data_IF_202058094191
#
_entry.id   IF_202058094191
#
_cell.length_a   1.000
_cell.length_b   1.000
_cell.length_c   1.000
_cell.angle_alpha   90.00
_cell.angle_beta   90.00
_cell.angle_gamma   90.00
#
_symmetry.space_group_name_H-M   'P 1'
#
loop_
_entity.id
_entity.type
_entity.pdbx_description
1 polymer ?
#
# COMPACT_ATOMS: atom_id res chain seq x y z
N UNK A 1 3.73 -66.82 34.35
CA UNK A 1 3.30 -65.36 35.32
C UNK A 1 4.72 -64.68 34.41
N UNK A 2 5.11 -64.93 33.30
CA UNK A 2 6.68 -64.23 33.08
C UNK A 2 5.70 -63.21 31.43
N UNK A 3 4.49 -63.52 31.18
CA UNK A 3 4.17 -62.40 29.85
C UNK A 3 3.77 -61.41 30.61
N UNK A 4 3.56 -61.38 31.40
CA UNK A 4 1.89 -59.90 32.02
C UNK A 4 3.45 -59.02 32.73
N UNK A 5 4.31 -59.10 32.90
CA UNK A 5 5.43 -58.04 33.78
C UNK A 5 5.87 -57.08 32.35
N UNK A 6 6.09 -57.62 31.22
CA UNK A 6 6.59 -56.86 30.06
C UNK A 6 5.66 -56.27 29.17
N UNK A 7 4.33 -56.56 29.35
CA UNK A 7 3.28 -54.94 28.27
C UNK A 7 3.46 -54.06 29.51
N UNK A 8 3.11 -54.43 30.84
CA UNK A 8 3.53 -53.33 31.74
C UNK A 8 4.55 -52.39 31.85
N UNK A 9 6.19 -52.95 31.87
CA UNK A 9 7.25 -52.06 31.59
C UNK A 9 7.37 -51.14 30.24
N UNK A 10 6.25 -51.75 29.30
CA UNK A 10 6.29 -50.75 27.74
C UNK A 10 5.26 -49.62 27.92
N UNK A 11 4.31 -49.92 29.21
CA UNK A 11 3.45 -49.04 29.39
C UNK A 11 4.25 -47.67 29.77
N UNK A 12 4.42 -48.26 30.84
CA UNK A 12 5.02 -47.18 31.94
C UNK A 12 6.89 -46.51 31.53
N UNK A 13 7.41 -47.13 30.57
CA UNK A 13 8.35 -46.50 29.55
C UNK A 13 7.56 -45.58 28.45
N UNK A 14 6.19 -45.90 28.28
CA UNK A 14 5.73 -44.68 27.14
C UNK A 14 5.11 -43.91 27.89
N UNK A 15 4.62 -43.97 29.41
CA UNK A 15 3.90 -43.36 30.45
C UNK A 15 5.04 -41.96 30.82
N UNK A 16 6.31 -42.65 30.70
CA UNK A 16 7.30 -41.87 31.86
C UNK A 16 8.12 -40.69 30.64
N UNK A 17 8.38 -41.67 29.34
CA UNK A 17 8.62 -40.59 28.38
C UNK A 17 7.80 -39.62 27.72
N UNK A 18 6.13 -39.94 27.69
CA UNK A 18 5.32 -38.92 27.35
C UNK A 18 5.50 -37.92 28.64
N UNK A 19 5.13 -38.08 29.69
CA UNK A 19 5.93 -36.99 30.84
C UNK A 19 6.81 -36.41 30.75
N UNK A 20 7.94 -36.58 30.90
CA UNK A 20 9.22 -36.61 30.62
C UNK A 20 9.10 -35.13 29.06
N UNK A 21 8.70 -35.67 27.48
CA UNK A 21 8.39 -34.67 26.50
C UNK A 21 6.84 -33.95 26.94
N UNK A 22 6.15 -34.12 27.83
CA UNK A 22 5.15 -32.85 28.05
C UNK A 22 5.89 -31.69 28.98
N UNK A 23 6.65 -32.20 29.77
CA UNK A 23 7.64 -31.53 31.14
C UNK A 23 8.58 -30.28 30.10
N UNK A 24 9.29 -31.22 29.03
CA UNK A 24 10.10 -30.61 28.30
C UNK A 24 9.93 -29.16 27.20
N UNK A 25 8.24 -29.76 26.99
CA UNK A 25 7.71 -29.18 25.62
C UNK A 25 6.79 -27.89 26.61
N UNK A 26 6.48 -28.29 28.25
CA UNK A 26 5.84 -26.67 28.54
C UNK A 26 7.04 -25.93 29.56
N UNK A 27 8.41 -26.77 29.15
CA UNK A 27 9.39 -25.41 29.70
C UNK A 27 10.22 -25.38 28.07
N UNK A 28 9.99 -25.28 27.25
CA UNK A 28 10.53 -24.66 26.19
C UNK A 28 9.30 -23.71 25.62
N UNK A 29 7.91 -24.05 25.91
CA UNK A 29 6.98 -22.62 25.69
C UNK A 29 7.31 -21.68 26.53
N UNK A 30 7.85 -21.94 27.93
CA UNK A 30 7.76 -20.57 28.56
C UNK A 30 9.53 -20.02 28.48
N UNK A 31 10.06 -20.62 28.25
CA UNK A 31 11.20 -20.36 27.49
C UNK A 31 11.03 -19.50 26.59
N UNK A 32 10.27 -19.76 25.32
CA UNK A 32 9.82 -19.20 23.96
C UNK A 32 9.32 -17.72 24.26
N UNK A 33 8.70 -17.62 25.65
CA UNK A 33 7.78 -16.27 25.63
C UNK A 33 8.82 -15.51 26.19
N UNK A 34 9.75 -16.24 27.37
CA UNK A 34 10.54 -14.85 27.89
C UNK A 34 11.68 -14.53 26.73
N UNK A 35 11.84 -15.34 26.20
CA UNK A 35 12.79 -14.79 24.93
C UNK A 35 12.22 -13.83 24.03
N UNK A 36 11.01 -14.09 23.31
CA UNK A 36 10.59 -13.01 22.53
C UNK A 36 9.93 -11.86 23.34
N UNK A 37 9.86 -11.81 24.71
CA UNK A 37 9.49 -10.94 25.34
C UNK A 37 10.67 -10.00 25.66
N UNK A 38 12.00 -10.36 26.04
CA UNK A 38 13.52 -10.11 25.77
C UNK A 38 13.63 -9.40 24.46
N UNK A 39 13.31 -9.96 23.20
CA UNK A 39 13.62 -9.07 21.83
C UNK A 39 12.46 -7.69 21.87
N UNK A 40 10.83 -7.75 22.06
CA UNK A 40 10.38 -6.84 22.35
C UNK A 40 10.54 -5.68 22.52
N UNK A 41 11.13 -5.64 23.51
CA UNK A 41 11.58 -4.06 24.09
C UNK A 41 12.42 -3.47 23.21
N UNK A 42 13.76 -3.86 22.82
CA UNK A 42 14.48 -3.87 21.98
C UNK A 42 13.87 -3.21 20.56
N UNK A 43 12.96 -4.02 19.99
CA UNK A 43 12.12 -3.87 18.94
C UNK A 43 11.50 -2.71 18.75
N UNK A 44 10.66 -2.65 19.86
CA UNK A 44 10.19 -1.40 20.02
C UNK A 44 10.69 -0.46 19.84
N UNK A 45 12.12 -0.24 20.63
CA UNK A 45 12.86 1.03 20.74
C UNK A 45 13.63 1.45 19.41
N UNK A 46 14.26 0.27 19.17
CA UNK A 46 14.88 0.29 17.28
C UNK A 46 13.78 0.57 15.87
N UNK A 47 12.89 0.49 16.59
CA UNK A 47 11.67 0.54 14.95
C UNK A 47 11.00 2.15 15.55
N UNK A 48 11.04 2.77 16.99
CA UNK A 48 10.65 3.98 17.13
C UNK A 48 11.95 4.99 16.63
N UNK A 49 12.90 4.63 16.73
CA UNK A 49 14.03 5.28 16.52
C UNK A 49 14.02 5.69 14.73
N UNK A 50 14.30 4.49 14.01
CA UNK A 50 13.65 4.37 12.22
C UNK A 50 12.82 5.39 11.89
N UNK A 51 11.45 5.34 12.54
CA UNK A 51 9.91 5.89 12.11
C UNK A 51 10.61 7.66 12.44
N UNK A 52 10.82 7.88 13.98
CA UNK A 52 11.44 9.30 14.21
C UNK A 52 12.01 10.00 13.06
N UNK A 53 13.56 9.24 12.76
CA UNK A 53 14.28 9.43 11.95
C UNK A 53 13.76 9.62 10.55
N UNK A 54 12.65 8.67 10.06
CA UNK A 54 12.25 8.72 8.63
C UNK A 54 10.78 10.18 8.62
N UNK A 55 10.14 10.04 9.88
CA UNK A 55 9.59 11.10 9.95
C UNK A 55 9.82 12.58 9.66
N UNK A 56 11.54 12.65 10.39
CA UNK A 56 11.83 13.86 10.42
C UNK A 56 12.61 14.48 9.00
N UNK A 57 12.79 13.46 8.25
CA UNK A 57 13.70 13.08 6.52
C UNK A 57 12.07 13.76 5.83
N UNK A 58 10.85 12.99 6.05
CA UNK A 58 9.87 13.01 5.27
C UNK A 58 9.10 14.57 5.62
N UNK A 59 9.19 14.86 6.75
CA UNK A 59 8.66 15.99 6.43
C UNK A 59 9.42 17.00 6.63
N UNK A 60 10.68 16.98 6.60
CA UNK A 60 11.76 18.02 6.62
C UNK A 60 13.00 17.52 5.85
N UNK A 61 13.08 17.90 4.14
CA UNK A 61 13.50 17.32 3.08
C UNK A 61 15.39 17.84 3.17
N UNK A 62 16.15 17.47 4.12
CA UNK A 62 17.29 17.79 4.48
C UNK A 62 18.87 16.96 3.89
N UNK A 63 19.36 16.86 3.61
CA UNK A 63 20.54 16.45 3.62
C UNK A 63 20.99 15.54 5.17
N UNK A 64 20.94 16.49 6.19
CA UNK A 64 21.20 15.89 7.42
C UNK A 64 19.87 15.22 7.83
N UNK A 65 18.87 15.48 7.95
CA UNK A 65 17.56 14.09 8.32
C UNK A 65 18.12 13.26 7.24
N UNK A 66 18.22 13.40 5.92
CA UNK A 66 18.44 12.15 5.25
C UNK A 66 19.76 10.91 5.59
N UNK A 67 20.85 11.68 5.79
CA UNK A 67 21.87 10.76 6.94
C UNK A 67 21.39 10.21 8.30
N UNK A 68 20.85 10.91 8.68
CA UNK A 68 20.13 10.52 10.51
C UNK A 68 19.16 9.34 10.02
N UNK A 69 18.25 9.59 8.96
CA UNK A 69 17.74 8.60 8.58
C UNK A 69 18.60 7.23 8.24
N UNK A 70 19.61 7.44 7.25
CA UNK A 70 19.91 6.54 6.59
C UNK A 70 20.46 5.85 7.88
N UNK A 71 21.69 6.10 9.03
CA UNK A 71 21.94 5.60 10.47
C UNK A 71 20.86 5.08 10.84
N UNK A 72 19.68 5.56 11.44
CA UNK A 72 18.67 4.62 11.47
C UNK A 72 18.03 3.54 10.88
N UNK A 73 18.34 3.38 9.86
CA UNK A 73 17.39 2.42 8.84
C UNK A 73 19.10 1.28 9.33
N UNK A 74 20.06 2.25 9.11
CA UNK A 74 21.20 0.57 9.49
C UNK A 74 21.44 -0.07 11.08
N UNK A 75 20.80 0.67 11.96
CA UNK A 75 20.88 0.76 13.17
C UNK A 75 19.59 -0.56 13.07
N UNK A 76 18.41 -0.62 12.65
CA UNK A 76 17.28 -0.82 12.86
C UNK A 76 17.52 -2.54 11.74
N UNK A 77 18.24 -2.31 10.95
CA UNK A 77 18.46 -3.72 10.17
C UNK A 77 19.90 -4.79 10.86
N UNK A 78 20.68 -4.24 11.36
CA UNK A 78 21.59 -4.46 11.97
C UNK A 78 20.81 -5.71 13.24
N UNK A 79 19.70 -4.69 13.98
CA UNK A 79 19.04 -5.58 15.12
C UNK A 79 17.90 -6.40 14.93
N UNK A 80 17.03 -6.27 13.12
CA UNK A 80 16.80 -7.47 12.77
C UNK A 80 17.78 -8.42 12.46
N UNK A 81 18.61 -8.22 11.59
CA UNK A 81 19.54 -9.40 11.50
C UNK A 81 19.75 -10.06 13.15
N UNK A 82 20.25 -9.59 13.65
CA UNK A 82 20.15 -10.27 15.32
C UNK A 82 19.51 -10.89 15.62
N UNK A 83 18.54 -10.58 15.45
CA UNK A 83 17.15 -11.22 15.98
C UNK A 83 16.83 -12.36 15.13
N UNK A 84 16.95 -12.10 13.78
CA UNK A 84 16.78 -13.25 12.93
C UNK A 84 18.13 -14.37 12.76
N UNK A 85 19.52 -13.82 13.24
CA UNK A 85 20.51 -15.01 13.53
C UNK A 85 20.00 -16.03 15.08
N UNK A 86 19.41 -15.00 16.08
CA UNK A 86 19.12 -15.56 17.27
C UNK A 86 17.88 -16.74 17.09
N UNK A 87 16.63 -16.48 16.26
CA UNK A 87 15.71 -17.03 15.94
C UNK A 87 16.07 -18.09 14.92
N UNK A 88 17.03 -17.90 13.97
CA UNK A 88 17.13 -19.34 12.95
C UNK A 88 18.22 -20.12 13.75
N UNK A 89 19.29 -19.92 14.77
CA UNK A 89 20.23 -20.21 15.39
C UNK A 89 19.61 -20.99 16.52
N UNK A 90 19.39 -20.45 17.58
CA UNK A 90 19.04 -21.02 18.73
C UNK A 90 17.21 -22.05 18.63
N UNK A 91 16.62 -21.40 17.67
CA UNK A 91 15.14 -21.47 18.01
C UNK A 91 14.71 -22.49 16.50
N UNK A 92 15.57 -22.40 15.83
CA UNK A 92 15.29 -22.97 14.37
C UNK A 92 14.62 -24.62 14.13
N UNK A 93 14.95 -25.64 15.29
CA UNK A 93 14.39 -26.62 15.21
C UNK A 93 13.38 -26.67 16.34
N UNK A 94 13.70 -25.97 17.53
CA UNK A 94 12.48 -25.51 18.72
C UNK A 94 11.02 -25.55 18.30
N UNK A 95 11.11 -23.63 17.47
CA UNK A 95 9.89 -23.29 17.49
C UNK A 95 9.01 -23.74 16.62
N UNK A 96 8.94 -24.47 15.40
CA UNK A 96 8.04 -25.08 14.84
C UNK A 96 7.60 -26.97 15.90
N UNK A 97 7.93 -26.94 16.49
CA UNK A 97 7.46 -28.51 17.59
C UNK A 97 6.40 -27.22 18.92
N UNK A 98 6.45 -26.03 19.08
CA UNK A 98 5.70 -25.65 19.84
C UNK A 98 4.59 -25.55 19.19
N UNK A 99 3.30 -25.67 20.79
CA UNK A 99 2.09 -26.26 20.60
C UNK A 99 1.26 -25.05 20.57
N UNK A 100 1.42 -23.61 20.91
CA UNK A 100 1.04 -22.24 20.85
C UNK A 100 1.62 -21.87 19.61
N UNK A 101 0.12 -21.80 19.07
CA UNK A 101 0.18 -21.21 17.76
C UNK A 101 0.71 -19.63 17.47
N UNK A 102 0.80 -19.02 18.34
CA UNK A 102 0.91 -17.41 18.56
C UNK A 102 2.11 -17.50 18.32
N UNK A 103 2.51 -18.74 19.53
CA UNK A 103 4.25 -18.42 19.60
C UNK A 103 5.01 -18.87 17.80
N UNK A 104 4.53 -19.82 17.64
CA UNK A 104 5.14 -20.84 16.85
C UNK A 104 4.48 -19.44 15.13
N UNK A 105 3.92 -18.71 14.94
CA UNK A 105 3.66 -17.49 14.25
C UNK A 105 4.68 -16.45 14.29
N UNK A 106 4.87 -16.25 15.74
CA UNK A 106 5.87 -15.13 15.52
C UNK A 106 7.23 -15.60 15.52
N UNK A 107 7.89 -16.55 15.89
CA UNK A 107 8.79 -17.17 15.52
C UNK A 107 9.32 -17.31 13.93
N UNK A 108 7.98 -17.93 13.57
CA UNK A 108 7.88 -18.09 11.57
C UNK A 108 8.32 -16.88 10.88
N UNK A 109 7.75 -15.54 11.29
CA UNK A 109 7.85 -14.41 10.81
C UNK A 109 9.19 -13.68 11.14
N UNK A 110 9.79 -13.75 12.11
CA UNK A 110 11.43 -13.41 12.81
C UNK A 110 12.56 -14.58 11.90
N UNK A 111 11.92 -15.48 11.30
CA UNK A 111 13.13 -16.31 10.98
C UNK A 111 13.13 -16.00 9.38
N UNK A 112 12.08 -14.69 8.56
CA UNK A 112 12.02 -14.27 7.48
C UNK A 112 12.69 -12.82 7.47
N UNK A 113 14.30 -12.76 6.92
CA UNK A 113 15.05 -11.80 7.01
C UNK A 113 14.65 -10.75 5.67
N UNK A 114 13.82 -11.22 4.93
CA UNK A 114 13.81 -10.48 3.85
C UNK A 114 14.90 -9.99 2.37
N UNK A 115 15.14 -9.19 2.51
CA UNK A 115 16.57 -8.65 0.93
C UNK A 115 17.81 -8.73 1.71
N UNK A 116 17.54 -8.65 2.73
CA UNK A 116 19.00 -8.92 3.79
C UNK A 116 19.43 -10.34 4.16
N UNK A 117 18.83 -11.11 3.55
CA UNK A 117 19.54 -12.54 3.24
C UNK A 117 20.84 -12.74 2.44
N UNK A 118 20.44 -11.76 1.06
CA UNK A 118 21.66 -11.17 1.30
C UNK A 118 22.83 -11.71 1.04
N UNK A 119 24.16 -11.99 0.56
CA UNK A 119 25.31 -12.04 1.18
C UNK A 119 25.73 -10.21 1.11
N UNK A 120 26.80 -9.57 1.58
CA UNK A 120 27.01 -8.51 1.54
C UNK A 120 27.43 -7.31 0.52
N UNK A 121 27.96 -8.09 -0.38
CA UNK A 121 28.34 -7.57 -1.92
C UNK A 121 26.53 -7.62 -3.05
N UNK A 122 26.45 -8.58 -2.77
CA UNK A 122 24.73 -8.93 -3.80
C UNK A 122 23.84 -7.77 -3.37
N UNK A 123 23.88 -7.92 -1.52
CA UNK A 123 22.73 -6.84 -1.35
C UNK A 123 23.15 -5.41 -0.82
N UNK A 124 24.18 -4.51 -1.19
CA UNK A 124 24.74 -3.56 -1.45
C UNK A 124 24.73 -3.52 -2.95
N UNK A 125 24.51 -4.35 -4.28
CA UNK A 125 24.05 -4.39 -5.40
C UNK A 125 23.17 -4.45 -5.96
N UNK A 126 22.27 -4.53 -4.59
CA UNK A 126 20.46 -5.07 -4.58
C UNK A 126 19.88 -3.65 -4.73
N UNK A 127 20.88 -2.94 -3.89
CA UNK A 127 20.05 -1.65 -2.80
C UNK A 127 20.62 -0.41 -3.41
N UNK A 128 21.92 -0.70 -4.39
CA UNK A 128 21.69 0.35 -5.50
C UNK A 128 21.08 0.50 -6.84
N UNK A 129 20.79 -1.00 -7.26
CA UNK A 129 19.79 -1.07 -8.43
C UNK A 129 18.25 0.03 -7.69
N UNK A 130 18.12 -0.33 -6.85
CA UNK A 130 16.54 -0.62 -6.06
C UNK A 130 16.81 1.54 -5.96
N UNK A 131 17.68 2.09 -5.64
CA UNK A 131 17.85 3.37 -5.83
C UNK A 131 17.97 3.97 -6.73
N UNK A 132 19.17 3.61 -7.77
CA UNK A 132 19.01 4.28 -9.20
C UNK A 132 18.08 4.27 -10.40
N UNK A 133 16.67 2.74 -9.72
CA UNK A 133 15.85 3.06 -10.57
C UNK A 133 14.50 3.79 -9.82
N UNK A 134 14.85 3.93 -8.35
CA UNK A 134 13.89 5.11 -7.75
C UNK A 134 14.34 6.61 -8.34
N UNK A 135 15.82 6.98 -8.25
CA UNK A 135 16.04 8.26 -9.11
C UNK A 135 15.83 8.38 -10.38
N UNK A 136 16.10 7.25 -11.33
CA UNK A 136 15.94 7.53 -12.35
C UNK A 136 13.99 7.75 -12.48
N UNK A 137 13.33 7.08 -12.22
CA UNK A 137 12.01 7.77 -12.19
C UNK A 137 11.52 9.30 -11.33
N UNK A 138 12.15 9.71 -10.53
CA UNK A 138 11.83 10.80 -9.79
C UNK A 138 12.58 12.13 -10.15
N UNK A 139 13.53 12.34 -11.24
CA UNK A 139 14.30 13.05 -11.48
C UNK A 139 13.84 12.73 -13.09
N UNK A 140 13.27 12.06 -13.63
CA UNK A 140 13.19 11.92 -15.42
C UNK A 140 11.90 13.06 -15.91
N UNK A 141 11.99 13.69 -16.65
CA UNK A 141 11.97 15.13 -17.57
C UNK A 141 11.61 14.64 -18.94
N UNK A 142 10.61 15.36 -19.07
CA UNK A 142 10.12 15.59 -20.76
C UNK A 142 10.43 16.89 -21.06
N UNK A 143 10.40 16.85 -22.71
CA UNK A 143 9.91 18.15 -23.36
C UNK A 143 8.70 18.61 -23.53
N UNK A 144 8.25 19.82 -23.50
CA UNK A 144 6.88 20.02 -23.57
C UNK A 144 6.34 20.13 -24.91
N UNK A 145 5.29 19.92 -25.21
CA UNK A 145 4.77 19.62 -26.35
C UNK A 145 4.90 20.80 -27.37
N UNK A 146 4.03 22.01 -26.91
CA UNK A 146 4.33 22.84 -27.98
C UNK A 146 5.26 23.58 -27.34
N UNK A 147 6.35 23.50 -26.93
CA UNK A 147 7.84 24.01 -26.99
C UNK A 147 8.88 23.34 -26.57
N UNK A 148 9.47 22.66 -27.45
CA UNK A 148 10.49 21.55 -27.11
C UNK A 148 11.86 21.97 -27.18
N UNK A 149 11.90 23.49 -26.64
CA UNK A 149 13.03 24.02 -26.03
C UNK A 149 12.74 23.70 -24.40
N UNK A 150 11.47 23.91 -23.95
CA UNK A 150 11.81 23.59 -22.65
C UNK A 150 11.46 21.94 -22.17
N UNK A 151 12.42 21.90 -21.34
CA UNK A 151 12.61 20.26 -21.14
C UNK A 151 12.81 19.83 -19.50
N UNK A 152 11.89 20.36 -19.33
CA UNK A 152 12.05 21.16 -17.35
C UNK A 152 10.49 19.63 -16.87
N UNK A 153 9.77 19.31 -17.59
CA UNK A 153 8.53 19.00 -17.19
C UNK A 153 8.98 18.08 -16.67
N UNK A 154 8.18 17.50 -15.37
CA UNK A 154 8.19 16.53 -14.15
C UNK A 154 6.83 15.72 -14.22
N UNK A 155 7.14 14.28 -13.49
CA UNK A 155 5.63 13.51 -13.33
C UNK A 155 4.36 14.79 -12.59
N UNK A 156 5.54 15.25 -11.46
CA UNK A 156 4.57 15.77 -10.92
C UNK A 156 5.42 17.09 -10.39
N UNK A 157 4.43 18.31 -10.40
CA UNK A 157 2.72 18.18 -10.86
C UNK A 157 2.76 18.06 -12.41
N UNK A 158 3.84 18.54 -13.03
CA UNK A 158 2.71 18.80 -14.59
C UNK A 158 2.66 17.79 -15.73
N UNK A 159 3.04 16.71 -15.85
CA UNK A 159 2.79 15.31 -16.61
C UNK A 159 1.70 14.82 -15.75
N UNK A 160 1.40 14.86 -14.76
CA UNK A 160 -0.29 14.65 -14.35
C UNK A 160 -1.27 15.37 -14.23
N UNK A 161 -1.09 16.75 -13.79
CA UNK A 161 -1.42 18.04 -14.47
C UNK A 161 -2.39 17.95 -15.94
N UNK A 162 -1.31 17.81 -16.96
CA UNK A 162 -1.30 17.73 -18.24
C UNK A 162 -2.21 16.01 -18.37
N UNK A 163 -2.21 15.14 -18.31
CA UNK A 163 -2.92 13.73 -18.42
C UNK A 163 -4.21 14.15 -17.48
N UNK A 164 -4.19 15.09 -16.75
CA UNK A 164 -5.90 15.22 -15.86
C UNK A 164 -6.80 16.18 -16.58
N UNK A 165 -6.71 17.13 -17.26
CA UNK A 165 -6.82 18.43 -18.08
C UNK A 165 -6.66 18.48 -19.11
N UNK A 166 -5.50 17.90 -20.39
CA UNK A 166 -5.93 18.18 -21.31
C UNK A 166 -6.73 17.47 -21.56
N UNK A 167 -7.16 17.63 -23.33
CA UNK A 167 -8.40 16.92 -23.99
C UNK A 167 -8.06 16.98 -25.39
N UNK A 168 -6.43 16.98 -25.84
CA UNK A 168 -5.66 17.05 -27.22
C UNK A 168 -5.15 15.79 -27.20
N UNK A 169 -5.40 15.25 -27.84
CA UNK A 169 -4.74 13.74 -28.55
C UNK A 169 -2.98 13.56 -28.79
N UNK A 170 -2.56 14.66 -29.12
CA UNK A 170 -1.80 14.34 -29.88
C UNK A 170 -0.54 15.06 -28.71
N UNK A 171 -1.16 16.21 -27.58
CA UNK A 171 -0.63 16.02 -26.64
C UNK A 171 -0.15 15.28 -25.27
N UNK A 172 -1.68 14.36 -25.01
CA UNK A 172 -1.60 13.36 -24.26
C UNK A 172 -0.92 12.10 -24.91
N UNK A 173 -0.75 12.09 -26.33
CA UNK A 173 -0.11 10.95 -27.18
C UNK A 173 1.43 10.76 -26.31
N UNK A 174 1.74 12.35 -26.53
CA UNK A 174 3.27 13.06 -26.23
C UNK A 174 4.27 12.71 -24.93
N UNK A 175 3.08 13.08 -24.20
CA UNK A 175 3.15 13.19 -22.80
C UNK A 175 3.14 11.52 -22.61
N UNK A 176 2.46 11.11 -22.78
CA UNK A 176 2.41 9.40 -22.24
C UNK A 176 3.32 8.34 -23.06
N UNK A 177 4.32 8.67 -24.21
CA UNK A 177 5.11 7.97 -24.58
C UNK A 177 6.50 8.59 -24.22
N UNK A 178 6.75 9.81 -24.10
CA UNK A 178 8.10 10.73 -23.62
C UNK A 178 7.91 10.05 -22.09
N UNK A 179 7.19 10.23 -21.58
CA UNK A 179 7.51 9.51 -19.90
C UNK A 179 7.91 8.53 -19.52
N UNK A 180 7.79 7.51 -20.74
CA UNK A 180 8.02 5.96 -21.18
C UNK A 180 9.10 5.76 -21.49
N UNK A 181 9.85 6.59 -22.43
CA UNK A 181 11.54 6.75 -22.80
C UNK A 181 12.48 7.06 -21.96
N UNK A 182 11.52 8.12 -21.16
CA UNK A 182 12.70 8.84 -20.49
C UNK A 182 13.13 8.28 -19.35
N UNK A 183 11.99 7.19 -18.38
CA UNK A 183 11.57 6.65 -17.36
C UNK A 183 12.05 5.17 -17.68
N UNK A 184 10.77 4.72 -18.28
CA UNK A 184 11.05 3.37 -18.41
C UNK A 184 12.20 2.55 -19.16
N UNK A 185 12.43 3.01 -20.16
CA UNK A 185 13.36 2.60 -21.08
C UNK A 185 14.94 2.32 -20.57
N UNK A 186 15.20 3.34 -19.87
CA UNK A 186 16.35 3.23 -19.01
C UNK A 186 16.44 2.47 -17.45
N UNK A 187 14.88 1.72 -16.93
CA UNK A 187 15.11 0.65 -16.05
C UNK A 187 15.18 -0.61 -16.72
N UNK A 188 14.83 -1.24 -17.50
CA UNK A 188 14.74 -2.35 -18.65
C UNK A 188 16.31 -3.43 -17.90
N UNK A 189 16.99 -2.92 -18.08
CA UNK A 189 18.51 -3.31 -17.78
C UNK A 189 18.69 -3.95 -16.03
N UNK A 190 18.65 -2.82 -15.91
CA UNK A 190 18.66 -2.72 -14.16
C UNK A 190 17.21 -3.52 -13.41
N UNK A 191 16.30 -3.41 -14.12
CA UNK A 191 14.70 -4.25 -13.25
C UNK A 191 15.08 -6.02 -13.41
N UNK A 192 15.93 -6.49 -14.95
CA UNK A 192 16.43 -7.58 -14.96
C UNK A 192 17.17 -8.23 -13.78
N UNK A 193 18.32 -7.22 -13.58
CA UNK A 193 19.35 -7.58 -12.63
C UNK A 193 18.95 -7.55 -11.07
N UNK A 194 17.71 -6.78 -11.36
CA UNK A 194 17.12 -6.86 -9.67
C UNK A 194 16.00 -7.72 -9.45
N UNK A 195 15.97 -8.27 -10.19
CA UNK A 195 14.68 -9.89 -10.55
C UNK A 195 15.77 -10.93 -9.66
N UNK A 196 16.66 -10.79 -10.94
CA UNK A 196 17.87 -11.84 -10.30
C UNK A 196 18.12 -11.80 -8.76
N UNK A 197 18.41 -10.65 -8.44
CA UNK A 197 19.20 -10.36 -6.80
C UNK A 197 17.82 -10.82 -5.70
N UNK A 198 16.51 -10.73 -6.42
CA UNK A 198 15.34 -10.22 -5.76
C UNK A 198 15.05 -12.00 -5.89
N UNK A 199 15.20 -12.81 -6.50
CA UNK A 199 14.68 -14.46 -6.48
C UNK A 199 16.18 -15.32 -5.27
N UNK A 200 17.08 -14.32 -5.70
CA UNK A 200 18.13 -15.00 -4.90
C UNK A 200 17.64 -14.74 -3.34
N UNK A 201 17.82 -13.78 -2.92
CA UNK A 201 16.76 -13.27 -1.78
C UNK A 201 15.79 -13.98 -1.16
N UNK A 202 14.75 -14.75 -1.63
CA UNK A 202 13.37 -15.02 -1.64
C UNK A 202 14.14 -16.56 -1.50
N UNK A 203 14.94 -17.22 -2.31
CA UNK A 203 15.50 -18.51 -2.49
C UNK A 203 16.31 -19.08 -0.58
N UNK A 204 17.36 -17.71 -0.42
CA UNK A 204 17.50 -18.06 0.91
C UNK A 204 16.75 -17.85 2.05
N UNK A 205 15.52 -16.92 2.08
CA UNK A 205 14.33 -17.29 2.58
C UNK A 205 13.47 -18.24 2.98
N UNK A 206 14.16 -19.19 2.01
CA UNK A 206 13.09 -20.41 1.72
C UNK A 206 12.03 -20.02 0.69
N UNK A 207 11.82 -19.40 -0.26
CA UNK A 207 10.73 -19.23 -0.96
C UNK A 207 11.22 -19.79 -2.50
N UNK A 208 10.40 -20.18 -3.10
CA UNK A 208 11.11 -20.63 -4.73
C UNK A 208 11.39 -19.27 -5.55
N UNK A 209 10.53 -18.27 -5.16
CA UNK A 209 10.92 -17.08 -6.06
C UNK A 209 10.37 -15.58 -5.05
N UNK A 210 10.77 -14.37 -5.69
CA UNK A 210 10.24 -12.94 -4.99
C UNK A 210 8.49 -12.77 -4.91
N UNK A 211 8.19 -13.57 -5.89
CA UNK A 211 6.66 -13.52 -6.13
C UNK A 211 5.81 -14.32 -5.08
N UNK A 212 6.65 -15.55 -4.48
CA UNK A 212 6.06 -16.45 -3.89
C UNK A 212 6.33 -15.14 -1.95
N UNK A 213 7.61 -15.13 -2.13
CA UNK A 213 7.83 -14.39 -0.72
C UNK A 213 6.83 -12.86 -0.86
N UNK A 214 6.41 -12.16 -1.16
CA UNK A 214 5.39 -11.52 -1.65
C UNK A 214 3.95 -12.04 -1.42
N UNK A 215 3.76 -12.86 -1.35
CA UNK A 215 2.39 -13.79 -1.18
C UNK A 215 2.06 -14.13 0.18
N UNK A 216 3.19 -14.46 0.88
CA UNK A 216 3.22 -14.70 2.34
C UNK A 216 2.51 -14.13 3.18
N UNK A 217 2.64 -12.96 3.09
CA UNK A 217 1.66 -12.85 4.20
C UNK A 217 0.09 -12.69 4.11
N UNK A 218 -0.20 -12.95 2.95
CA UNK A 218 -2.12 -13.72 2.94
C UNK A 218 -1.89 -15.23 3.26
N UNK A 219 -0.78 -15.78 3.66
CA UNK A 219 -0.98 -17.37 4.12
C UNK A 219 -1.80 -18.08 3.30
N UNK A 220 -2.15 -17.65 2.05
CA UNK A 220 -3.42 -18.09 0.90
C UNK A 220 -2.89 -19.51 -0.33
N UNK A 221 -2.73 -20.69 0.09
CA UNK A 221 -1.96 -21.07 -1.02
C UNK A 221 -3.54 -20.81 -2.19
N UNK A 222 -4.62 -20.27 -2.28
CA UNK A 222 -5.36 -20.56 -3.34
C UNK A 222 -5.41 -18.51 -3.95
N UNK A 223 -4.54 -18.04 -3.51
CA UNK A 223 -4.75 -16.48 -3.71
C UNK A 223 -4.59 -15.85 -5.02
N UNK A 224 -3.76 -16.46 -5.70
CA UNK A 224 -3.55 -16.19 -7.31
C UNK A 224 -4.67 -16.69 -8.10
N UNK A 225 -5.53 -17.69 -7.58
CA UNK A 225 -6.93 -18.86 -8.28
C UNK A 225 -7.70 -17.52 -7.93
N UNK A 226 -7.81 -17.24 -6.44
CA UNK A 226 -9.05 -16.34 -5.83
C UNK A 226 -8.98 -15.13 -6.73
N UNK A 227 -7.35 -14.35 -6.64
CA UNK A 227 -8.11 -13.41 -7.63
C UNK A 227 -8.22 -13.48 -9.24
N UNK A 228 -7.75 -14.70 -9.70
CA UNK A 228 -8.72 -14.88 -10.61
C UNK A 228 -9.70 -15.70 -11.10
N UNK A 229 -10.42 -15.66 -10.07
CA UNK A 229 -11.79 -15.68 -9.87
C UNK A 229 -12.61 -14.51 -9.57
N UNK A 230 -12.16 -13.49 -9.22
CA UNK A 230 -12.74 -12.27 -8.42
C UNK A 230 -12.90 -11.32 -9.95
N UNK A 231 -11.72 -11.43 -10.47
CA UNK A 231 -11.52 -10.95 -11.79
C UNK A 231 -12.57 -11.33 -12.68
N UNK A 232 -12.64 -12.88 -13.04
CA UNK A 232 -13.64 -12.93 -14.30
C UNK A 232 -15.22 -13.16 -13.55
N UNK A 233 -15.68 -12.84 -12.23
CA UNK A 233 -16.75 -11.99 -12.02
C UNK A 233 -17.35 -10.26 -11.77
N UNK A 234 -15.78 -9.89 -11.94
CA UNK A 234 -16.01 -8.52 -12.18
C UNK A 234 -16.28 -8.16 -13.66
N UNK A 235 -15.63 -9.19 -14.67
CA UNK A 235 -15.10 -8.98 -16.03
C UNK A 235 -16.61 -8.34 -16.68
N UNK A 236 -17.43 -8.53 -16.75
CA UNK A 236 -18.92 -8.59 -17.18
C UNK A 236 -19.12 -6.71 -17.12
N UNK A 237 -19.18 -6.59 -15.67
CA UNK A 237 -19.22 -5.25 -15.55
C UNK A 237 -18.40 -4.50 -16.18
N UNK A 238 -16.84 -4.69 -15.66
CA UNK A 238 -15.61 -3.51 -16.83
C UNK A 238 -16.11 -3.48 -18.13
N UNK A 239 -16.43 -5.07 -18.85
CA UNK A 239 -16.46 -4.69 -20.36
C UNK A 239 -17.80 -3.63 -20.75
N UNK A 240 -18.59 -3.73 -20.02
CA UNK A 240 -19.87 -2.49 -20.26
C UNK A 240 -19.35 -0.87 -20.18
N UNK A 241 -18.64 -1.11 -18.93
CA UNK A 241 -17.81 0.31 -18.57
C UNK A 241 -16.91 0.49 -19.23
N UNK A 242 -15.84 -0.24 -19.85
CA UNK A 242 -14.63 -0.01 -21.05
C UNK A 242 -15.60 0.29 -22.47
N UNK A 243 -16.69 -0.45 -22.85
CA UNK A 243 -17.41 -0.33 -23.60
C UNK A 243 -18.33 1.41 -24.28
N UNK A 244 -18.60 1.57 -22.91
CA UNK A 244 -19.24 3.26 -22.83
C UNK A 244 -18.27 4.20 -22.72
N UNK A 245 -17.04 3.94 -22.17
CA UNK A 245 -16.20 5.01 -21.96
C UNK A 245 -15.71 4.94 -23.58
N UNK A 246 -15.20 4.01 -24.29
CA UNK A 246 -14.66 3.92 -25.67
C UNK A 246 -15.32 4.75 -26.31
N UNK A 247 -16.95 4.36 -26.43
CA UNK A 247 -17.56 5.37 -26.68
C UNK A 247 -18.04 6.45 -26.56
N UNK A 248 -17.35 7.28 -25.63
CA UNK A 248 -17.90 8.33 -25.23
C UNK A 248 -16.22 9.31 -25.46
N UNK A 249 -15.36 8.60 -25.54
CA UNK A 249 -14.41 9.01 -25.65
C UNK A 249 -13.79 9.20 -27.51
N UNK A 250 -14.42 8.12 -28.69
CA UNK A 250 -14.90 8.23 -30.03
C UNK A 250 -15.53 9.35 -30.10
N UNK A 251 -16.73 9.67 -29.57
CA UNK A 251 -17.46 10.77 -29.94
C UNK A 251 -16.66 11.49 -29.58
N UNK A 252 -15.67 12.37 -28.41
CA UNK A 252 -14.83 13.54 -28.94
C UNK A 252 -13.39 12.94 -29.41
N UNK A 253 -13.12 12.09 -29.63
CA UNK A 253 -11.56 12.24 -30.58
C UNK A 253 -11.54 11.96 -31.68
N UNK A 254 -12.64 11.32 -32.33
CA UNK A 254 -13.21 10.99 -33.64
C UNK A 254 -12.70 9.78 -33.81
N UNK A 255 -13.15 8.92 -35.12
CA UNK A 255 -13.28 7.79 -35.34
C UNK A 255 -12.02 7.20 -35.86
N UNK A 256 -10.52 7.85 -36.09
CA UNK A 256 -9.26 7.72 -36.57
C UNK A 256 -8.58 7.01 -35.12
N UNK A 257 -9.01 7.73 -34.44
CA UNK A 257 -8.02 7.69 -33.03
C UNK A 257 -8.70 6.67 -31.90
N UNK A 258 -10.05 6.44 -32.13
CA UNK A 258 -10.82 5.67 -31.25
C UNK A 258 -11.35 4.80 -31.81
N UNK A 259 -11.16 3.36 -32.43
CA UNK A 259 -11.96 2.26 -32.52
C UNK A 259 -12.98 1.45 -31.63
N UNK A 260 -13.76 1.46 -32.78
CA UNK A 260 -15.12 1.17 -32.38
C UNK A 260 -15.16 -0.24 -31.55
N UNK A 261 -14.53 -1.21 -31.78
CA UNK A 261 -14.12 -2.90 -31.20
C UNK A 261 -13.10 -2.86 -31.31
N UNK A 262 -11.94 -2.31 -30.89
CA UNK A 262 -10.56 -2.23 -30.42
C UNK A 262 -10.50 -1.80 -29.03
N UNK A 263 -9.13 -1.78 -28.43
CA UNK A 263 -8.94 -0.79 -27.43
C UNK A 263 -9.10 0.34 -27.16
N UNK A 264 -8.65 1.10 -26.24
CA UNK A 264 -8.90 2.06 -25.64
C UNK A 264 -7.23 2.69 -25.68
N UNK A 265 -7.11 3.28 -26.48
CA UNK A 265 -5.67 4.28 -26.64
C UNK A 265 -5.54 4.68 -25.09
N UNK A 266 -4.53 4.11 -24.32
CA UNK A 266 -4.14 4.15 -22.76
C UNK A 266 -3.74 5.71 -22.46
N UNK A 267 -2.99 6.58 -23.33
CA UNK A 267 -2.93 7.71 -22.63
C UNK A 267 -4.36 8.60 -22.67
N UNK A 268 -5.59 8.47 -22.95
CA UNK A 268 -6.77 9.11 -23.35
C UNK A 268 -7.73 9.24 -21.94
N UNK A 269 -7.21 8.35 -20.75
CA UNK A 269 -7.71 8.44 -19.32
C UNK A 269 -7.66 9.00 -18.22
N UNK A 270 -6.83 9.96 -18.53
CA UNK A 270 -7.04 10.92 -17.21
C UNK A 270 -6.00 10.96 -16.35
N UNK A 271 -5.26 10.08 -16.42
CA UNK A 271 -3.79 8.88 -15.46
C UNK A 271 -3.09 8.48 -16.42
N UNK A 272 -1.55 9.09 -15.89
CA UNK A 272 -0.75 8.46 -17.02
C UNK A 272 -0.11 6.65 -17.31
N UNK A 273 -1.04 5.85 -16.23
CA UNK A 273 -1.24 4.48 -16.33
C UNK A 273 -2.34 3.67 -16.16
N UNK A 274 -3.41 5.33 -17.30
CA UNK A 274 -4.91 4.64 -16.82
C UNK A 274 -5.34 3.85 -15.50
N UNK A 275 -4.64 3.71 -14.59
CA UNK A 275 -5.06 3.21 -13.53
C UNK A 275 -6.04 3.72 -12.77
N UNK A 276 -6.97 5.11 -12.82
CA UNK A 276 -7.83 5.65 -12.99
C UNK A 276 -8.73 6.63 -13.48
N UNK A 277 -9.36 6.54 -14.36
CA UNK A 277 -10.69 7.17 -14.85
C UNK A 277 -11.75 8.04 -14.98
N UNK A 278 -10.90 8.73 -13.40
CA UNK A 278 -12.06 9.76 -12.40
C UNK A 278 -11.42 10.97 -13.65
N UNK A 279 -10.28 11.68 -13.81
CA UNK A 279 -10.42 12.84 -14.59
C UNK A 279 -11.02 12.91 -15.97
N UNK A 280 -11.46 12.15 -16.26
CA UNK A 280 -12.39 12.16 -17.56
C UNK A 280 -13.93 12.23 -17.70
N UNK A 281 -14.35 12.08 -16.27
CA UNK A 281 -15.70 12.11 -15.65
C UNK A 281 -16.82 13.39 -16.97
N UNK A 282 -15.92 14.25 -16.95
CA UNK A 282 -16.36 15.38 -17.57
C UNK A 282 -16.83 14.70 -19.22
N UNK A 283 -16.09 13.65 -19.99
CA UNK A 283 -16.21 13.06 -21.03
C UNK A 283 -17.78 12.32 -21.18
N UNK A 284 -17.68 11.43 -19.69
CA UNK A 284 -18.34 10.37 -19.94
C UNK A 284 -19.58 10.25 -18.69
N UNK A 285 -19.59 11.49 -18.27
CA UNK A 285 -21.14 11.93 -17.14
C UNK A 285 -22.20 11.39 -18.04
N UNK A 286 -22.77 10.86 -17.32
CA UNK A 286 -23.91 10.10 -18.19
C UNK A 286 -25.36 11.07 -18.29
N UNK A 287 -25.53 11.79 -17.14
CA UNK A 287 -26.44 12.82 -17.15
C UNK A 287 -26.06 13.77 -17.06
N UNK A 288 -25.87 15.17 -17.84
CA UNK A 288 -24.74 16.27 -18.15
C UNK A 288 -25.60 17.72 -16.78
N UNK A 289 -27.34 17.55 -17.08
CA UNK A 289 -27.88 18.19 -16.63
C UNK A 289 -27.76 18.36 -15.19
N UNK A 290 -27.27 17.50 -14.37
CA UNK A 290 -27.12 17.21 -12.86
C UNK A 290 -26.25 17.87 -12.28
N UNK A 291 -26.38 18.45 -11.27
CA UNK A 291 -25.48 18.90 -10.22
C UNK A 291 -23.88 18.14 -9.97
N UNK A 292 -22.76 18.88 -10.05
CA UNK A 292 -22.05 17.97 -9.58
C UNK A 292 -21.99 17.18 -8.33
N UNK A 293 -21.09 16.10 -7.84
CA UNK A 293 -20.61 15.91 -6.70
C UNK A 293 -19.77 16.10 -6.09
N UNK A 294 -19.30 17.20 -6.74
CA UNK A 294 -18.10 17.64 -5.90
C UNK A 294 -17.99 18.95 -4.99
N UNK A 295 -17.95 18.86 -4.08
CA UNK A 295 -18.16 19.68 -3.31
C UNK A 295 -16.99 20.90 -2.43
N UNK A 296 -16.12 20.60 -3.54
CA UNK A 296 -14.88 21.60 -3.73
C UNK A 296 -15.31 23.16 -3.11
N UNK A 297 -16.14 23.62 -3.94
CA UNK A 297 -16.94 24.79 -3.98
C UNK A 297 -17.71 25.32 -2.54
N UNK A 298 -18.46 23.99 -2.03
CA UNK A 298 -19.39 24.41 -0.71
C UNK A 298 -18.18 24.42 0.58
N UNK A 299 -17.34 23.54 0.60
CA UNK A 299 -16.36 23.89 1.20
C UNK A 299 -15.40 24.71 1.80
N UNK A 300 -15.16 25.71 0.05
CA UNK A 300 -14.49 26.71 0.37
C UNK A 300 -15.72 27.87 1.02
N UNK A 301 -16.29 28.17 0.24
CA UNK A 301 -17.94 29.00 0.56
C UNK A 301 -18.27 28.98 2.37
N UNK A 302 -17.79 27.93 2.51
CA UNK A 302 -17.94 27.58 3.60
C UNK A 302 -16.87 27.43 5.01
N UNK A 303 -15.68 28.35 4.15
CA UNK A 303 -14.86 28.85 5.46
C UNK A 303 -13.88 27.28 5.86
N UNK A 304 -13.85 26.05 5.22
CA UNK A 304 -13.15 24.89 5.96
C UNK A 304 -11.60 25.32 5.55
N UNK A 305 -11.30 24.50 6.88
CA UNK A 305 -9.52 24.21 6.57
C UNK A 305 -9.19 23.28 6.84
N UNK A 306 -7.94 22.70 6.60
CA UNK A 306 -7.48 21.30 7.12
C UNK A 306 -7.66 20.72 7.96
N UNK A 307 -7.54 21.45 9.20
CA UNK A 307 -8.23 21.15 10.69
C UNK A 307 -9.65 20.82 11.19
N UNK A 308 -10.49 21.45 10.03
CA UNK A 308 -12.06 21.27 10.16
C UNK A 308 -12.15 20.26 9.45
N UNK A 309 -11.24 19.77 8.13
CA UNK A 309 -11.16 18.71 7.52
C UNK A 309 -10.99 17.47 8.46
N UNK A 310 -10.08 17.35 9.40
CA UNK A 310 -9.71 16.60 10.27
C UNK A 310 -10.47 16.28 11.49
N UNK A 311 -11.08 17.28 11.77
CA UNK A 311 -12.17 16.97 12.98
C UNK A 311 -13.10 16.38 12.52
N UNK A 312 -13.80 17.14 11.43
CA UNK A 312 -14.92 16.25 10.48
C UNK A 312 -15.16 14.60 10.50
N UNK A 313 -13.26 14.41 10.24
CA UNK A 313 -13.07 12.88 10.38
C UNK A 313 -13.26 12.02 11.60
N UNK A 314 -12.07 12.69 12.57
CA UNK A 314 -12.44 12.04 14.08
C UNK A 314 -13.87 12.02 14.27
N UNK A 315 -14.58 13.14 13.97
CA UNK A 315 -16.25 12.93 14.55
C UNK A 315 -16.80 12.02 13.48
N UNK A 316 -16.90 10.99 12.41
CA UNK A 316 -17.33 10.36 11.81
C UNK A 316 -16.48 8.82 12.61
N UNK A 317 -15.34 8.59 12.78
CA UNK A 317 -15.18 7.62 13.70
C UNK A 317 -15.79 7.32 14.65
N UNK A 318 -16.07 8.78 15.48
CA UNK A 318 -16.10 8.59 17.28
C UNK A 318 -17.73 8.06 17.02
N UNK A 319 -18.46 9.08 16.17
CA UNK A 319 -19.99 8.31 15.42
C UNK A 319 -19.85 6.72 15.71
N UNK A 320 -18.93 6.24 15.37
CA UNK A 320 -19.22 4.82 14.90
C UNK A 320 -18.55 4.29 16.27
N UNK A 321 -18.72 4.97 17.38
CA UNK A 321 -17.70 4.28 18.66
C UNK A 321 -16.25 4.20 18.86
N UNK A 322 -15.86 4.19 17.96
CA UNK A 322 -14.16 4.39 17.37
C UNK A 322 -13.20 5.17 18.69
N UNK A 323 -12.35 5.35 18.77
CA UNK A 323 -11.66 5.67 20.00
C UNK A 323 -11.61 7.45 19.18
N UNK A 324 -11.48 8.03 20.23
CA UNK A 324 -11.04 9.84 19.36
C UNK A 324 -9.40 9.52 19.31
N UNK A 325 -9.32 11.00 18.32
CA UNK A 325 -7.58 10.87 18.24
C UNK A 325 -6.93 11.22 19.56
N UNK A 326 -5.42 11.05 19.53
CA UNK A 326 -5.21 11.05 20.87
C UNK A 326 -4.32 12.35 21.05
N UNK A 327 -4.51 13.28 22.23
CA UNK A 327 -3.67 14.32 21.83
C UNK A 327 -2.80 15.09 21.05
N UNK A 328 -1.50 14.05 21.42
CA UNK A 328 -0.27 13.80 20.53
C UNK A 328 -0.63 13.32 19.36
N UNK A 329 -1.39 12.89 18.69
CA UNK A 329 -1.96 13.24 17.14
C UNK A 329 -1.82 14.65 16.41
N UNK A 330 -2.75 15.57 17.25
CA UNK A 330 -2.82 17.05 16.56
C UNK A 330 -1.76 17.79 17.20
N UNK A 331 -1.27 17.25 17.83
CA UNK A 331 0.05 18.14 18.64
C UNK A 331 1.62 18.02 17.27
N UNK A 332 1.78 16.88 16.88
CA UNK A 332 2.64 16.39 16.22
C UNK A 332 2.24 16.04 14.52
N UNK A 333 1.15 15.55 14.12
CA UNK A 333 1.13 15.55 12.81
C UNK A 333 1.30 16.80 11.65
N UNK A 334 1.29 16.60 10.76
CA UNK A 334 1.42 17.49 9.46
C UNK A 334 0.18 17.52 9.03
N UNK A 335 -0.93 18.43 8.80
CA UNK A 335 -2.37 18.23 8.00
C UNK A 335 -1.98 19.05 7.24
N UNK A 336 -1.41 20.09 7.14
CA UNK A 336 -0.86 21.72 5.80
C UNK A 336 0.43 21.26 6.22
N UNK A 337 0.45 21.85 4.17
CA UNK A 337 2.08 22.14 4.39
C UNK A 337 2.85 23.46 5.23
N UNK A 338 3.68 23.05 6.15
CA UNK A 338 4.16 24.30 6.43
C UNK A 338 5.08 25.02 5.22
N UNK A 339 4.91 26.51 5.84
CA UNK A 339 5.54 27.60 4.75
C UNK A 339 6.71 27.36 4.95
N UNK A 340 7.92 27.76 3.76
CA UNK A 340 9.41 27.54 3.58
C UNK A 340 9.80 25.85 3.86
N UNK A 341 9.13 25.22 4.30
CA UNK A 341 9.72 23.59 4.41
C UNK A 341 9.45 22.79 3.01
N UNK A 342 10.32 22.11 2.42
CA UNK A 342 10.39 21.02 1.57
C UNK A 342 10.02 19.49 2.50
N UNK A 343 8.99 19.08 1.76
CA UNK A 343 8.79 17.86 2.21
C UNK A 343 8.08 17.00 1.30
N UNK A 344 7.98 15.82 1.79
CA UNK A 344 6.98 14.89 1.01
C UNK A 344 5.60 14.99 1.08
N UNK A 345 4.65 15.46 0.39
CA UNK A 345 3.46 15.69 0.28
C UNK A 345 2.63 14.50 -0.01
N UNK A 346 2.50 13.89 -0.55
CA UNK A 346 1.92 12.06 -0.21
C UNK A 346 1.42 11.99 0.96
N UNK A 347 0.16 11.36 1.26
CA UNK A 347 -0.63 11.28 2.05
C UNK A 347 0.09 10.03 2.50
N UNK A 348 0.15 10.14 3.96
CA UNK A 348 0.58 8.64 5.06
C UNK A 348 0.38 8.70 5.97
N UNK A 349 -0.21 7.88 7.07
CA UNK A 349 -0.49 7.48 8.52
C UNK A 349 0.74 6.80 9.19
N UNK A 350 1.30 6.78 10.15
CA UNK A 350 2.53 6.50 10.89
C UNK A 350 2.18 5.99 12.39
N UNK A 351 2.95 4.80 12.49
CA UNK A 351 2.68 4.32 14.17
C UNK A 351 4.03 4.11 14.59
N UNK A 352 3.91 5.28 15.31
CA UNK A 352 5.99 4.87 15.97
C UNK A 352 6.24 3.78 16.85
N UNK A 353 5.47 2.80 16.91
CA UNK A 353 6.14 1.57 17.41
C UNK A 353 5.82 1.87 19.21
N UNK A 354 5.63 2.97 19.51
CA UNK A 354 5.41 2.72 21.02
C UNK A 354 4.33 2.66 21.65
N UNK A 355 2.79 2.49 20.67
CA UNK A 355 1.46 2.58 21.28
C UNK A 355 1.06 3.36 21.61
N UNK A 356 1.73 4.51 21.67
CA UNK A 356 1.19 6.20 22.33
C UNK A 356 0.89 7.14 20.99
N UNK A 357 1.87 6.95 19.75
CA UNK A 357 2.47 8.29 19.13
C UNK A 357 2.18 7.82 17.40
N UNK A 358 1.02 8.51 17.02
CA UNK A 358 0.37 8.07 15.41
C UNK A 358 0.13 9.68 15.04
N UNK A 359 0.77 9.61 13.69
CA UNK A 359 0.71 10.97 13.32
C UNK A 359 0.22 10.49 11.62
N UNK A 360 -0.23 11.99 11.16
CA UNK A 360 -0.70 11.98 9.72
C UNK A 360 0.27 13.60 9.02
N UNK A 361 1.17 12.90 8.08
CA UNK A 361 1.70 13.39 7.28
C UNK A 361 0.54 13.95 5.85
N UNK A 362 0.35 14.98 5.60
CA UNK A 362 -0.32 15.76 4.43
C UNK A 362 -0.36 16.64 3.97
N UNK A 363 -0.44 17.41 3.03
CA UNK A 363 0.03 18.73 2.16
C UNK A 363 -1.65 19.05 1.98
N UNK A 364 -2.39 18.37 2.81
CA UNK A 364 -4.09 19.00 2.41
C UNK A 364 -4.45 20.41 2.20
N UNK A 365 -5.08 20.26 0.87
CA UNK A 365 -5.95 21.37 0.34
C UNK A 365 -7.30 21.41 0.74
N UNK A 366 -8.31 22.58 0.62
CA UNK A 366 -9.84 22.39 0.32
C UNK A 366 -10.00 22.35 -0.17
N UNK A 367 -10.30 20.69 -0.46
CA UNK A 367 -10.75 20.24 -1.73
C UNK A 367 -11.69 18.70 -1.69
N UNK A 368 -12.65 17.80 -2.32
CA UNK A 368 -13.25 16.91 -1.80
C UNK A 368 -12.06 15.70 -2.35
N UNK A 369 -11.29 15.59 -2.74
CA UNK A 369 -10.20 15.13 -2.71
C UNK A 369 -9.68 14.39 -1.42
N UNK A 370 -9.01 15.53 -1.03
CA UNK A 370 -8.41 15.69 0.56
C UNK A 370 -9.70 15.23 1.20
N UNK A 371 -10.96 15.85 1.14
CA UNK A 371 -11.89 15.22 2.04
C UNK A 371 -11.99 13.52 2.34
N UNK A 372 -11.90 12.90 1.24
CA UNK A 372 -12.24 11.59 1.33
C UNK A 372 -10.92 10.72 2.01
N UNK A 373 -9.12 11.64 1.04
CA UNK A 373 -7.83 11.10 1.72
C UNK A 373 -8.09 11.63 3.14
N UNK A 374 -8.17 12.48 3.25
CA UNK A 374 -7.82 12.51 5.01
C UNK A 374 -9.00 11.55 5.51
N UNK A 375 -10.01 10.77 5.59
CA UNK A 375 -11.26 9.85 6.01
C UNK A 375 -10.67 8.39 5.80
N UNK A 376 -9.51 8.25 4.81
CA UNK A 376 -8.79 7.11 4.21
C UNK A 376 -7.30 7.04 5.24
N UNK A 377 -6.34 7.95 5.11
CA UNK A 377 -5.67 8.26 6.36
C UNK A 377 -5.32 7.77 7.60
N UNK A 378 -6.86 8.58 8.32
CA UNK A 378 -7.91 7.96 9.75
C UNK A 378 -8.23 7.21 9.74
N UNK A 379 -8.43 6.27 8.91
CA UNK A 379 -8.59 5.04 9.12
C UNK A 379 -7.26 4.16 9.59
N UNK A 380 -6.59 4.39 8.82
CA UNK A 380 -5.00 3.64 9.14
C UNK A 380 -4.58 4.11 10.72
N UNK A 381 -5.10 5.31 11.13
CA UNK A 381 -4.38 5.67 12.66
C UNK A 381 -5.48 4.66 13.35
N UNK A 382 -6.93 5.06 13.06
CA UNK A 382 -7.60 4.25 13.58
C UNK A 382 -7.13 2.40 13.74
N UNK A 383 -7.12 2.20 12.99
CA UNK A 383 -6.55 0.51 12.92
C UNK A 383 -5.19 0.37 14.18
N UNK A 384 -4.57 1.34 13.65
CA UNK A 384 -3.12 1.33 14.77
C UNK A 384 -3.49 1.19 15.74
N UNK A 385 -4.33 2.50 16.59
CA UNK A 385 -4.94 2.60 17.73
C UNK A 385 -5.74 0.95 18.31
N UNK A 386 -6.48 0.64 17.38
CA UNK A 386 -6.63 -0.97 17.56
C UNK A 386 -6.06 -2.38 18.30
N UNK A 387 -4.82 -2.64 17.12
CA UNK A 387 -3.89 -3.46 17.24
C UNK A 387 -2.70 -3.40 18.73
N UNK A 388 -2.39 -1.26 19.13
CA UNK A 388 -1.45 -1.61 19.58
C UNK A 388 -1.24 -2.19 21.05
N UNK A 389 -1.91 -3.05 21.26
CA UNK A 389 -1.54 -4.25 22.33
C UNK A 389 -0.88 -5.41 21.89
N UNK A 390 -0.64 -5.50 21.15
CA UNK A 390 -0.42 -6.60 20.00
C UNK A 390 1.25 -6.70 20.09
N UNK A 391 2.00 -7.92 20.12
CA UNK A 391 3.09 -7.72 19.95
C UNK A 391 3.43 -7.29 18.60
N UNK A 392 4.87 -6.83 19.07
CA UNK A 392 5.58 -5.44 17.28
C UNK A 392 5.26 -6.18 16.17
N UNK A 393 5.52 -7.81 16.06
CA UNK A 393 5.87 -8.37 14.84
C UNK A 393 4.17 -8.89 14.46
N UNK A 394 3.07 -8.25 15.43
CA UNK A 394 1.39 -8.45 14.81
C UNK A 394 0.78 -7.39 14.78
N UNK A 395 1.33 -6.10 14.96
CA UNK A 395 1.00 -4.56 14.35
C UNK A 395 1.24 -4.24 13.35
N UNK A 396 0.46 -5.30 12.56
CA UNK A 396 -0.19 -4.84 11.07
C UNK A 396 -1.62 -5.17 10.59
N UNK A 397 -2.03 -5.16 9.39
CA UNK A 397 -3.38 -5.99 9.19
C UNK A 397 -3.22 -7.34 8.92
N UNK A 398 -4.34 -7.89 9.36
CA UNK A 398 -4.57 -9.03 9.39
C UNK A 398 -4.16 -9.93 7.82
N UNK A 399 -3.97 -8.78 6.32
CA UNK A 399 -2.80 -9.47 5.60
C UNK A 399 -2.83 -7.71 4.86
N UNK A 400 -2.07 -7.59 4.04
CA UNK A 400 -2.00 -6.10 3.42
C UNK A 400 -2.61 -4.89 2.90
N UNK A 401 -3.77 -6.35 2.36
CA UNK A 401 -4.99 -5.65 2.00
C UNK A 401 -5.98 -5.23 2.97
N UNK A 402 -5.76 -5.95 3.92
CA UNK A 402 -6.68 -5.18 5.35
C UNK A 402 -6.30 -3.85 5.40
N UNK A 403 -5.36 -3.66 5.74
CA UNK A 403 -4.86 -2.31 6.23
C UNK A 403 -5.32 -1.27 5.03
N UNK A 404 -5.10 -1.32 3.76
CA UNK A 404 -5.86 -0.35 2.57
C UNK A 404 -7.54 -0.26 2.98
N UNK A 405 -7.94 -1.23 3.18
CA UNK A 405 -9.61 -1.82 2.87
C UNK A 405 -10.03 -0.77 4.20
N UNK A 406 -9.39 -0.46 5.22
CA UNK A 406 -10.32 -0.01 6.10
C UNK A 406 -10.69 1.57 5.89
N UNK A 407 -8.96 2.41 5.77
CA UNK A 407 -8.87 3.75 5.51
C UNK A 407 -10.40 3.69 3.98
N UNK A 408 -10.51 2.93 3.09
CA UNK A 408 -11.18 3.07 2.13
C UNK A 408 -13.14 2.32 1.96
N UNK A 409 -13.52 1.76 3.14
CA UNK A 409 -14.23 1.40 3.32
C UNK A 409 -14.79 2.97 4.45
N UNK A 410 -14.54 4.03 4.72
CA UNK A 410 -15.18 4.81 5.35
C UNK A 410 -15.19 6.29 4.23
N UNK A 411 -14.34 6.33 3.80
CA UNK A 411 -13.96 7.12 2.41
C UNK A 411 -14.98 6.48 1.84
N UNK A 412 -15.90 5.56 1.63
CA UNK A 412 -16.73 5.10 0.35
C UNK A 412 -18.49 5.93 1.19
N UNK A 413 -18.29 5.67 2.43
CA UNK A 413 -19.40 6.32 3.65
C UNK A 413 -19.61 7.94 3.63
N UNK A 414 -18.17 8.40 3.53
CA UNK A 414 -17.92 9.98 3.54
C UNK A 414 -18.28 10.48 1.92
N UNK A 415 -17.82 9.86 0.68
CA UNK A 415 -18.55 10.25 -0.44
C UNK A 415 -20.14 10.17 -1.18
N UNK A 416 -21.13 9.88 0.09
CA UNK A 416 -22.18 9.48 -0.02
C UNK A 416 -23.25 10.89 -0.02
N UNK A 417 -23.69 11.20 -1.30
CA UNK A 417 -24.55 12.43 -1.07
C UNK A 417 -25.50 12.63 0.37
N UNK A 418 -25.78 11.19 0.46
CA UNK A 418 -26.86 11.42 2.06
C UNK A 418 -25.93 11.77 3.47
N UNK A 419 -24.28 11.42 3.34
CA UNK A 419 -23.58 11.67 4.13
C UNK A 419 -23.17 13.51 3.86
N UNK A 420 -22.53 13.85 2.62
CA UNK A 420 -22.33 15.44 2.51
C UNK A 420 -23.60 16.08 2.77
N UNK A 421 -24.59 15.60 2.30
CA UNK A 421 -25.83 16.37 2.79
C UNK A 421 -26.29 16.58 4.41
N UNK A 422 -25.90 16.02 5.23
CA UNK A 422 -25.82 15.64 6.56
C UNK A 422 -24.56 16.55 7.33
N UNK A 423 -23.54 16.38 6.54
CA UNK A 423 -22.94 17.12 7.11
C UNK A 423 -22.94 18.33 6.42
N UNK A 424 -23.58 19.11 5.60
CA UNK A 424 -24.06 20.46 5.30
C UNK A 424 -23.24 20.87 4.21
N UNK A 425 -22.42 19.72 3.63
CA UNK A 425 -21.29 19.76 2.40
C UNK A 425 -22.59 19.99 0.73
N UNK A 426 -23.56 19.81 0.81
CA UNK A 426 -24.89 19.54 -0.13
C UNK A 426 -26.01 20.06 -0.03
N UNK A 427 -26.79 21.33 -0.51
CA UNK A 427 -27.88 21.78 -0.44
C UNK A 427 -28.89 20.47 -0.52
N UNK A 428 -30.44 20.62 -0.87
CA UNK A 428 -31.44 19.67 -1.38
C UNK A 428 -31.43 19.23 -2.61
N UNK A 429 -30.13 18.16 -2.24
CA UNK A 429 -30.45 17.36 -3.45
C UNK A 429 -31.48 16.58 -3.98
N UNK A 430 -32.56 16.60 -5.30
CA UNK A 430 -33.27 15.47 -5.56
C UNK A 430 -32.15 14.53 -5.77
N UNK A 431 -31.85 13.43 -5.07
CA UNK A 431 -31.26 11.94 -5.05
C UNK A 431 -32.42 11.54 -5.57
N UNK A 432 -32.07 11.43 -6.94
CA UNK A 432 -32.89 10.86 -7.79
C UNK A 432 -32.50 9.80 -8.96
N UNK A 433 -32.96 8.79 -9.66
CA UNK A 433 -32.29 7.52 -10.44
C UNK A 433 -30.82 8.34 -11.04
N UNK A 434 -31.08 9.78 -11.77
CA UNK A 434 -29.98 10.30 -12.28
C UNK A 434 -28.66 10.55 -12.21
N UNK A 435 -28.96 11.61 -11.03
CA UNK A 435 -27.86 12.15 -9.85
C UNK A 435 -26.87 10.35 -8.93
N UNK A 436 -28.07 9.77 -8.60
CA UNK A 436 -27.18 8.09 -8.60
C UNK A 436 -26.26 7.51 -9.40
N UNK A 437 -26.70 7.43 -10.90
CA UNK A 437 -25.87 6.92 -12.09
C UNK A 437 -25.05 7.53 -12.39
N UNK A 438 -24.86 9.03 -12.36
CA UNK A 438 -24.12 9.74 -11.91
C UNK A 438 -22.87 9.44 -10.71
N UNK A 439 -23.24 9.27 -9.82
CA UNK A 439 -22.46 8.82 -8.72
C UNK A 439 -21.65 7.60 -9.05
N UNK A 440 -22.19 6.74 -9.12
CA UNK A 440 -22.62 5.34 -9.59
C UNK A 440 -21.33 5.26 -10.69
N UNK A 441 -21.30 5.86 -11.64
CA UNK A 441 -20.35 5.79 -12.87
C UNK A 441 -18.85 6.51 -12.27
N UNK A 442 -18.83 7.83 -11.37
CA UNK A 442 -17.86 8.67 -10.85
C UNK A 442 -16.95 7.49 -10.06
N UNK A 443 -17.66 6.68 -9.37
CA UNK A 443 -17.13 5.83 -8.89
C UNK A 443 -16.17 4.38 -9.27
N UNK A 444 -17.32 3.67 -10.27
CA UNK A 444 -16.68 3.25 -11.59
C UNK A 444 -15.69 3.68 -11.86
N UNK A 445 -15.37 4.13 -12.40
CA UNK A 445 -14.43 4.98 -13.47
C UNK A 445 -13.04 5.47 -12.27
N UNK A 446 -13.09 4.68 -10.62
CA UNK A 446 -12.11 4.90 -9.70
C UNK A 446 -11.95 3.48 -9.47
N UNK A 447 -12.16 3.08 -9.08
CA UNK A 447 -13.00 1.55 -8.15
C UNK A 447 -12.74 0.58 -8.95
N UNK A 448 -13.42 0.13 -10.14
CA UNK A 448 -14.13 -0.65 -10.92
C UNK A 448 -12.99 -0.80 -11.82
N UNK A 449 -12.31 0.27 -12.49
CA UNK A 449 -11.35 0.20 -13.48
C UNK A 449 -9.82 -0.11 -13.06
N UNK A 450 -9.68 0.48 -11.54
CA UNK A 450 -8.29 -0.14 -10.66
C UNK A 450 -7.88 -1.43 -10.81
N UNK A 451 -9.45 -2.37 -10.37
CA UNK A 451 -9.71 -3.44 -10.35
C UNK A 451 -8.24 -4.47 -10.84
N UNK A 452 -9.23 -4.16 -12.34
CA UNK A 452 -8.36 -5.46 -13.52
C UNK A 452 -6.52 -4.59 -13.75
N UNK A 453 -6.38 -3.53 -13.42
CA UNK A 453 -5.21 -3.00 -13.42
C UNK A 453 -4.56 -3.41 -12.05
N UNK A 454 -4.82 -3.72 -11.26
CA UNK A 454 -3.98 -3.87 -10.07
C UNK A 454 -3.79 -5.47 -10.53
N UNK A 455 -4.74 -6.48 -10.49
CA UNK A 455 -4.45 -7.42 -10.88
C UNK A 455 -3.50 -8.12 -11.83
N UNK A 456 -2.93 -7.31 -12.82
CA UNK A 456 -2.30 -7.21 -14.12
C UNK A 456 -1.04 -7.16 -13.75
N UNK A 457 -1.02 -5.79 -13.03
CA UNK A 457 0.42 -5.57 -12.59
C UNK A 457 1.13 -6.57 -11.84
N UNK A 458 0.24 -7.43 -10.85
CA UNK A 458 0.80 -8.10 -9.89
C UNK A 458 1.00 -9.57 -11.09
N UNK A 459 0.18 -9.77 -11.00
CA UNK A 459 0.52 -10.81 -12.23
C UNK A 459 1.43 -11.11 -13.15
N UNK A 460 1.54 -10.07 -13.58
CA UNK A 460 2.88 -9.75 -14.32
C UNK A 460 4.26 -9.92 -13.78
N UNK A 461 4.10 -9.44 -12.81
CA UNK A 461 5.44 -9.59 -11.53
C UNK A 461 5.60 -10.88 -11.09
N UNK A 462 4.53 -11.60 -10.84
CA UNK A 462 4.88 -13.03 -10.85
C UNK A 462 5.19 -13.77 -11.66
N UNK A 463 4.69 -13.33 -12.49
CA UNK A 463 5.17 -14.15 -13.67
C UNK A 463 6.53 -14.01 -14.39
N UNK A 464 7.03 -12.77 -14.09
CA UNK A 464 8.56 -12.34 -14.30
C UNK A 464 9.60 -13.14 -13.24
N UNK A 465 9.01 -12.86 -12.07
CA UNK A 465 9.77 -13.68 -10.86
C UNK A 465 10.00 -15.41 -10.76
N UNK A 466 8.74 -15.67 -11.01
CA UNK A 466 8.69 -17.18 -11.39
C UNK A 466 9.39 -17.33 -13.00
N UNK A 467 9.63 -16.75 -14.05
CA UNK A 467 10.42 -17.06 -14.88
C UNK A 467 9.52 -17.68 -16.52
N UNK A 468 7.84 -17.59 -15.88
CA UNK A 468 7.28 -17.62 -17.10
C UNK A 468 6.72 -16.16 -18.03
N UNK A 469 7.55 -15.26 -17.80
CA UNK A 469 7.80 -14.01 -18.72
C UNK A 469 9.65 -13.58 -19.00
N UNK A 470 9.52 -13.39 -20.14
CA UNK A 470 11.40 -13.64 -20.44
C UNK A 470 11.43 -12.00 -20.50
N UNK A 471 12.92 -11.43 -20.56
CA UNK A 471 13.19 -9.93 -20.71
C UNK A 471 12.91 -9.41 -22.35
N UNK A 472 12.60 -10.83 -22.87
CA UNK A 472 12.62 -10.81 -24.76
C UNK A 472 10.97 -10.98 -25.09
N UNK A 473 10.33 -11.30 -23.92
CA UNK A 473 8.90 -11.08 -24.12
C UNK A 473 8.51 -9.55 -24.46
#
# INVERSE_FOLDING_TARGET
MVCLRRKVCCVIVTIALAIDLCHSQGADEIEARLFLAGLEQRSQLECNKLVEASWNYEADLSAVNNQLRAQAQLEKARWDKEQWELVTGEWGHRWPTLRNESLRRQFRHLSILGTAALPEDRLAKYNDLVSDMKTTYSTAKICDYNDFTNCNLRLEPNLTRIMKKSRNYDELRHVWEEWRLSSGALMRKKYEQFVELANEAAQRNRFDNMGEMWLYPYESLTFKSDMKRLWLQLKPLYEQLHAYVRRRLREVYGQDKVSRRGAIPAHLLGNMWAQSWSNIYDIVQPYPNKPSLDVTQFMQAQGYTPERMFRLADDFFQSLNLSAMPPQFWARSIIEKPLGREMVCHASAWDFCNGVDYRIKQCTEVNMDYLVTTHHEMGHIQYFIQYRHQPLIFREGANPGFHEAVGDVMSLSVSTPRHLKNIGLLDDIVIDRESDINFLMLMALDKVVFLPFGYLMDRWRWDVFNGNTYPDD
#
